data_IF_215649375717
#
_entry.id   IF_215649375717
#
_cell.length_a   1.000
_cell.length_b   1.000
_cell.length_c   1.000
_cell.angle_alpha   90.00
_cell.angle_beta   90.00
_cell.angle_gamma   90.00
#
_symmetry.space_group_name_H-M   'P 1'
#
loop_
_entity.id
_entity.type
_entity.pdbx_description
1 polymer ?
#
# COMPACT_ATOMS: atom_id res chain seq x y z
N UNK A 1 -17.34 20.32 -3.25
CA UNK A 1 -15.99 20.38 -2.76
C UNK A 1 -15.62 18.58 -3.44
N UNK A 2 -14.95 18.68 -4.00
CA UNK A 2 -13.95 16.79 -4.58
C UNK A 2 -13.18 16.30 -3.42
N UNK A 3 -13.65 15.20 -3.08
CA UNK A 3 -12.85 14.19 -2.01
C UNK A 3 -12.11 13.36 -2.41
N UNK A 4 -10.84 13.30 -2.55
CA UNK A 4 -9.95 12.63 -3.30
C UNK A 4 -9.79 11.13 -2.04
N UNK A 5 -10.00 9.77 -2.96
CA UNK A 5 -10.20 8.57 -2.22
C UNK A 5 -8.34 8.71 -1.78
N UNK A 6 -8.26 8.30 -0.11
CA UNK A 6 -6.83 7.76 -0.07
C UNK A 6 -6.22 6.86 -0.03
N UNK A 7 -5.56 6.53 -0.75
CA UNK A 7 -4.79 4.98 -0.99
C UNK A 7 -3.63 4.84 0.04
N UNK A 8 -3.35 3.75 0.38
CA UNK A 8 -2.27 3.72 1.28
C UNK A 8 -1.62 2.27 0.75
N UNK A 9 -0.32 2.59 0.15
CA UNK A 9 0.48 1.15 -0.05
C UNK A 9 1.01 0.69 0.90
N UNK A 10 0.59 -0.26 1.33
CA UNK A 10 1.08 -1.27 2.46
C UNK A 10 2.63 -2.43 1.69
N UNK A 11 3.20 -1.99 2.46
CA UNK A 11 4.49 -3.23 2.07
C UNK A 11 4.65 -3.83 2.46
N UNK A 12 5.81 -3.79 4.01
CA UNK A 12 5.68 -5.12 4.92
C UNK A 12 5.50 -4.38 6.57
N UNK A 13 4.76 -3.57 6.12
CA UNK A 13 4.16 -2.49 7.82
C UNK A 13 3.01 -2.75 7.85
N UNK A 14 2.98 -4.11 8.36
CA UNK A 14 1.22 -4.75 8.74
C UNK A 14 0.51 -4.33 10.38
N UNK A 15 1.03 -2.97 10.18
CA UNK A 15 0.03 -2.30 11.31
C UNK A 15 -0.60 -1.06 11.55
N UNK A 16 -1.43 -1.44 12.14
CA UNK A 16 -2.13 0.42 12.24
C UNK A 16 -1.77 1.16 13.02
N UNK A 17 -1.12 0.87 14.56
CA UNK A 17 -0.26 2.18 14.91
C UNK A 17 0.70 2.29 14.43
N UNK A 18 1.47 3.77 15.17
CA UNK A 18 2.40 4.24 14.58
C UNK A 18 2.57 4.00 12.99
N UNK A 19 1.96 4.01 12.17
CA UNK A 19 1.75 3.92 11.08
C UNK A 19 1.75 5.33 10.40
N UNK A 20 2.55 6.06 9.75
CA UNK A 20 2.60 7.40 9.12
C UNK A 20 1.19 7.66 8.10
N UNK A 21 1.51 6.71 7.49
CA UNK A 21 0.87 6.92 5.98
C UNK A 21 -0.44 6.54 6.05
N UNK A 22 -0.80 5.87 6.83
CA UNK A 22 -2.07 5.26 7.52
C UNK A 22 -3.04 6.53 7.72
N UNK A 23 -1.90 7.16 8.69
CA UNK A 23 -2.46 7.88 9.54
C UNK A 23 -2.69 9.82 9.23
N UNK A 24 -1.98 9.60 7.94
CA UNK A 24 -2.11 11.09 7.40
C UNK A 24 -3.01 10.70 6.28
N UNK A 25 -2.86 9.75 5.78
CA UNK A 25 -4.20 9.30 4.64
C UNK A 25 -5.90 9.66 5.73
N UNK A 26 -5.91 8.86 6.54
CA UNK A 26 -7.57 8.73 7.40
C UNK A 26 -7.97 10.39 7.94
N UNK A 27 -6.52 11.39 8.43
CA UNK A 27 -6.91 12.64 8.84
C UNK A 27 -7.55 13.40 7.09
N UNK A 28 -6.68 13.02 5.98
CA UNK A 28 -7.19 14.25 5.19
C UNK A 28 -8.27 13.18 4.27
N UNK A 29 -9.00 12.04 4.41
CA UNK A 29 -9.66 11.64 3.31
C UNK A 29 -10.90 11.20 3.84
N UNK A 30 -11.97 11.15 3.86
CA UNK A 30 -12.87 10.34 4.26
C UNK A 30 -13.29 9.09 3.63
N UNK A 31 -12.43 8.86 2.32
CA UNK A 31 -12.58 7.33 2.52
C UNK A 31 -11.24 6.50 1.76
N UNK A 32 -10.84 5.70 2.55
CA UNK A 32 -9.28 4.99 2.56
C UNK A 32 -9.65 3.60 2.24
N UNK A 33 -8.21 3.57 1.36
CA UNK A 33 -8.42 2.01 1.34
C UNK A 33 -6.87 1.65 0.81
N UNK A 34 -6.36 0.72 1.48
CA UNK A 34 -5.17 0.46 1.34
C UNK A 34 -5.12 -1.01 0.57
N UNK A 35 -3.80 -0.99 0.19
CA UNK A 35 -3.55 -1.85 -0.68
C UNK A 35 -2.27 -2.94 -1.05
N UNK A 36 -1.92 -3.60 -0.97
CA UNK A 36 -1.19 -4.69 -1.20
C UNK A 36 -0.30 -5.60 -2.46
N UNK A 37 0.84 -5.10 -2.83
CA UNK A 37 0.89 -5.55 -4.46
C UNK A 37 1.57 -6.59 -3.84
N UNK A 38 1.82 -7.86 -5.02
CA UNK A 38 2.69 -9.37 -5.12
C UNK A 38 2.75 -9.53 -6.34
N UNK A 39 4.00 -10.08 -6.75
CA UNK A 39 4.31 -10.86 -7.35
C UNK A 39 4.49 -12.07 -7.29
N UNK A 40 4.04 -13.41 -8.19
CA UNK A 40 3.99 -14.36 -7.86
C UNK A 40 5.49 -15.03 -7.97
N UNK A 41 6.50 -14.42 -8.31
CA UNK A 41 7.61 -14.93 -8.56
C UNK A 41 8.00 -14.71 -7.16
N UNK A 42 7.96 -13.86 -5.95
CA UNK A 42 8.21 -13.21 -4.85
C UNK A 42 8.59 -14.24 -3.82
N UNK A 43 7.49 -15.50 -3.97
CA UNK A 43 7.33 -16.25 -3.27
C UNK A 43 7.74 -17.64 -3.56
N UNK A 44 8.62 -17.58 -4.90
CA UNK A 44 8.38 -19.32 -5.48
C UNK A 44 9.77 -19.94 -4.90
N UNK A 45 9.48 -21.38 -4.13
CA UNK A 45 10.27 -21.73 -3.19
C UNK A 45 10.28 -21.36 -1.93
N UNK A 46 9.43 -20.30 -0.77
CA UNK A 46 9.51 -19.95 -0.18
C UNK A 46 8.18 -19.61 0.40
N UNK A 47 7.83 -20.98 0.99
CA UNK A 47 6.61 -21.70 1.67
C UNK A 47 6.16 -21.22 3.40
N UNK A 48 7.14 -21.06 3.49
CA UNK A 48 7.27 -20.37 4.91
C UNK A 48 7.17 -19.13 5.11
N UNK A 49 7.68 -18.32 4.15
CA UNK A 49 7.41 -16.70 4.14
C UNK A 49 6.31 -16.45 3.42
N UNK A 50 5.82 -17.32 2.96
CA UNK A 50 4.44 -16.84 2.15
C UNK A 50 3.52 -16.96 3.05
N UNK A 51 3.11 -18.27 4.23
CA UNK A 51 2.60 -18.77 4.74
C UNK A 51 2.27 -17.41 5.91
N UNK A 52 3.66 -17.16 6.66
CA UNK A 52 3.66 -16.14 7.40
C UNK A 52 3.24 -14.42 6.72
N UNK A 53 3.00 -14.51 5.80
CA UNK A 53 2.75 -12.87 5.10
C UNK A 53 0.86 -12.87 4.65
N UNK A 54 0.53 -14.25 4.35
CA UNK A 54 -0.59 -14.29 4.20
C UNK A 54 -1.10 -14.43 5.58
N UNK A 55 -0.80 -14.97 6.56
CA UNK A 55 -1.29 -14.68 7.54
C UNK A 55 -1.28 -13.41 8.07
N UNK A 56 -0.45 -12.98 8.28
CA UNK A 56 -0.30 -11.29 8.69
C UNK A 56 -0.95 -10.49 7.84
N UNK A 57 -1.68 -10.35 6.55
CA UNK A 57 -2.49 -9.93 6.15
C UNK A 57 -3.93 -10.47 6.41
N UNK A 58 -4.22 -11.35 6.81
CA UNK A 58 -5.75 -11.75 7.55
C UNK A 58 -5.88 -10.82 8.44
N UNK A 59 -4.31 -10.89 9.34
CA UNK A 59 -4.46 -10.15 10.58
C UNK A 59 -4.84 -8.52 10.57
N UNK A 60 -3.94 -7.84 9.55
CA UNK A 60 -4.17 -6.61 9.07
C UNK A 60 -5.13 -5.75 9.05
N UNK A 61 -5.49 -6.81 7.75
CA UNK A 61 -7.36 -6.59 7.49
C UNK A 61 -8.45 -6.45 8.33
N UNK A 62 -8.53 -7.66 9.44
CA UNK A 62 -9.61 -7.64 10.58
C UNK A 62 -8.95 -6.15 11.15
N UNK A 63 -8.16 -5.62 11.41
CA UNK A 63 -7.55 -4.43 12.01
C UNK A 63 -8.36 -3.15 11.39
N UNK A 64 -8.11 -2.90 10.26
CA UNK A 64 -8.40 -2.25 9.27
C UNK A 64 -10.11 -1.69 9.21
N UNK A 65 -10.67 -3.59 9.21
CA UNK A 65 -12.05 -3.38 9.03
C UNK A 65 -12.34 -2.60 10.48
N UNK A 66 -11.62 -1.92 11.53
CA UNK A 66 -12.46 -1.71 12.96
C UNK A 66 -12.14 -0.43 12.28
N UNK A 67 -11.67 0.50 11.39
CA UNK A 67 -11.67 1.62 11.00
C UNK A 67 -12.29 2.25 9.55
N UNK A 68 -12.84 0.80 9.06
CA UNK A 68 -13.91 0.85 7.98
C UNK A 68 -12.60 1.30 6.77
N UNK A 69 -11.68 0.55 6.93
CA UNK A 69 -10.61 0.23 5.81
C UNK A 69 -10.27 -0.63 4.97
N UNK A 70 -10.61 -0.77 3.47
CA UNK A 70 -10.90 -2.24 3.08
C UNK A 70 -9.17 -2.29 2.72
N UNK A 71 -8.91 -3.43 3.08
CA UNK A 71 -7.55 -3.94 2.29
C UNK A 71 -7.87 -5.00 1.01
N UNK A 72 -7.28 -4.22 -0.30
CA UNK A 72 -7.30 -5.19 -1.85
C UNK A 72 -5.58 -5.79 -1.55
N UNK A 73 -5.86 -6.61 -1.84
CA UNK A 73 -4.64 -7.36 -2.11
C UNK A 73 -4.39 -8.03 -3.99
N UNK A 74 -3.45 -7.48 -4.58
CA UNK A 74 -3.71 -7.49 -5.79
C UNK A 74 -2.30 -8.21 -5.83
N UNK A 75 -2.56 -9.27 -7.29
CA UNK A 75 -1.60 -9.79 -7.34
C UNK A 75 -0.90 -8.80 -8.94
N UNK A 76 0.26 -8.54 -9.25
CA UNK A 76 0.58 -7.76 -10.26
C UNK A 76 1.76 -8.45 -11.16
N UNK A 77 1.88 -8.37 -12.19
CA UNK A 77 3.51 -8.08 -12.77
C UNK A 77 4.30 -7.37 -12.74
N UNK A 78 4.53 -6.49 -12.35
CA UNK A 78 5.20 -5.28 -12.09
C UNK A 78 4.72 -3.99 -11.33
N UNK A 79 4.74 -3.46 -10.44
CA UNK A 79 4.63 -2.50 -9.29
C UNK A 79 4.83 -1.56 -10.59
N UNK A 80 5.74 -0.85 -11.33
CA UNK A 80 5.33 -0.20 -12.40
C UNK A 80 4.75 0.24 -13.06
N UNK A 81 4.77 -0.83 -13.77
CA UNK A 81 3.02 -1.14 -14.41
C UNK A 81 1.47 -0.77 -14.18
N UNK A 82 1.53 -1.16 -12.71
CA UNK A 82 0.48 -1.15 -11.88
C UNK A 82 0.30 0.45 -11.53
N UNK A 83 1.53 1.13 -10.89
CA UNK A 83 1.30 2.25 -10.90
C UNK A 83 1.47 3.34 -11.90
N UNK A 84 1.96 3.21 -13.18
CA UNK A 84 1.54 3.74 -14.18
C UNK A 84 -0.22 3.64 -14.92
N UNK A 85 -0.60 2.63 -14.64
CA UNK A 85 -2.47 2.27 -14.68
C UNK A 85 -2.83 3.91 -13.58
N UNK A 86 -2.78 3.93 -12.51
CA UNK A 86 -3.19 4.48 -11.59
C UNK A 86 -2.75 5.97 -11.63
N UNK A 87 -1.45 6.22 -12.07
CA UNK A 87 -1.42 7.42 -12.38
C UNK A 87 -2.54 8.31 -13.48
N UNK A 88 -2.89 7.43 -14.20
CA UNK A 88 -3.98 7.90 -15.56
C UNK A 88 -5.39 8.57 -14.69
N UNK A 89 -5.32 7.78 -13.40
CA UNK A 89 -6.94 8.64 -12.78
C UNK A 89 -5.97 9.76 -11.91
N UNK A 90 -7.52 10.44 -11.30
CA UNK A 90 -7.34 11.58 -10.63
C UNK A 90 -8.00 11.94 -9.56
N UNK A 91 -8.55 11.10 -9.06
CA UNK A 91 -9.40 10.85 -8.14
C UNK A 91 -8.81 10.42 -6.70
N UNK A 92 -7.94 10.16 -6.30
CA UNK A 92 -7.31 9.93 -5.15
C UNK A 92 -5.54 10.49 -5.16
N UNK A 93 -5.39 10.36 -3.64
CA UNK A 93 -3.90 10.54 -3.05
C UNK A 93 -3.35 9.11 -2.92
N UNK A 94 -1.74 9.03 -3.08
CA UNK A 94 -1.03 8.03 -2.53
C UNK A 94 -0.54 8.05 -1.40
N UNK A 95 -0.46 7.25 -0.35
CA UNK A 95 0.36 7.53 0.50
C UNK A 95 0.98 5.93 1.08
N UNK A 96 2.70 6.26 1.10
CA UNK A 96 3.46 4.97 1.87
C UNK A 96 4.59 5.20 2.89
N UNK A 97 4.97 4.50 3.34
CA UNK A 97 5.86 4.31 4.46
C UNK A 97 7.10 4.19 3.72
N UNK A 98 8.30 5.08 3.97
CA UNK A 98 9.26 4.83 3.39
C UNK A 98 10.18 3.58 3.85
N UNK A 99 10.90 2.79 3.62
CA UNK A 99 11.47 1.86 3.91
C UNK A 99 12.99 2.12 3.21
N UNK A 100 13.79 0.96 3.79
CA UNK A 100 14.93 0.85 3.00
C UNK A 100 15.57 -0.05 2.60
N UNK A 101 14.39 -1.19 2.16
CA UNK A 101 14.45 -1.97 1.81
C UNK A 101 14.95 -1.77 0.30
N UNK A 102 16.12 -2.28 -0.49
CA UNK A 102 16.41 -1.89 -1.57
C UNK A 102 15.26 -2.20 -2.70
N UNK A 103 14.44 -3.00 -3.03
CA UNK A 103 13.56 -2.98 -3.74
C UNK A 103 12.65 -2.14 -3.58
N UNK A 104 12.43 -1.69 -2.48
CA UNK A 104 11.10 -0.32 -2.33
C UNK A 104 11.84 0.62 -2.76
N UNK A 105 12.98 0.99 -2.03
CA UNK A 105 13.68 2.41 -2.21
C UNK A 105 13.75 3.32 -3.34
N UNK A 106 14.26 2.46 -4.34
CA UNK A 106 14.37 3.17 -5.57
C UNK A 106 12.82 3.32 -6.36
N UNK A 107 11.97 2.20 -6.41
CA UNK A 107 10.79 2.67 -6.53
C UNK A 107 9.77 4.05 -5.66
N UNK A 108 10.24 4.24 -4.81
CA UNK A 108 9.53 5.73 -3.87
C UNK A 108 9.93 7.00 -4.43
N UNK A 109 11.11 6.68 -4.78
CA UNK A 109 11.45 7.85 -5.36
C UNK A 109 11.61 8.29 -7.08
N UNK A 110 10.65 7.28 -7.76
CA UNK A 110 9.99 7.00 -8.60
C UNK A 110 8.31 7.45 -8.32
N UNK A 111 7.73 7.26 -7.26
CA UNK A 111 6.65 7.85 -6.80
C UNK A 111 6.48 9.17 -6.63
N UNK A 112 7.50 9.65 -6.08
CA UNK A 112 7.56 10.90 -5.60
C UNK A 112 7.02 11.95 -6.93
N UNK A 113 7.67 11.75 -7.73
CA UNK A 113 7.51 12.48 -9.16
C UNK A 113 6.39 12.59 -9.54
N UNK A 114 5.66 11.72 -9.25
CA UNK A 114 3.69 11.71 -9.04
C UNK A 114 2.86 11.99 -8.53
N UNK A 115 3.65 11.60 -7.39
CA UNK A 115 2.36 11.50 -5.82
C UNK A 115 3.38 12.58 -4.73
N UNK A 116 2.90 13.41 -4.02
CA UNK A 116 3.58 14.53 -3.24
C UNK A 116 3.54 13.73 -2.01
N UNK A 117 2.56 12.62 -1.36
CA UNK A 117 3.04 12.23 -0.55
C UNK A 117 3.95 10.88 0.26
N UNK A 118 4.92 11.58 0.65
CA UNK A 118 5.47 10.22 0.72
C UNK A 118 5.43 9.73 2.31
N UNK A 119 5.11 9.20 2.40
CA UNK A 119 5.44 9.19 3.96
C UNK A 119 6.48 9.27 5.02
#
# INVERSE_FOLDING_TARGET
MIKNIGLVWVKDDFRVKKNNALSEATKKHDQVVAFYLYKNKKFKNQEAQKWWIVNSLKYFRDQLHNFNINLEIINVDSYRLFFDKLIQKNNFSVYWNKTYEPDYLNFDNYLQQFFLKXX
#
